data_IF_497737586436
#
_entry.id   IF_497737586436
#
_cell.length_a   1.000
_cell.length_b   1.000
_cell.length_c   1.000
_cell.angle_alpha   90.00
_cell.angle_beta   90.00
_cell.angle_gamma   90.00
#
_symmetry.space_group_name_H-M   'P 1'
#
loop_
_entity.id
_entity.type
_entity.pdbx_description
1 polymer ?
#
# COMPACT_ATOMS: atom_id res chain seq x y z
N UNK A 1 -8.19 -30.71 16.69
CA UNK A 1 -8.13 -29.43 15.28
C UNK A 1 -7.76 -29.87 14.30
N UNK A 2 -8.72 -30.22 13.23
CA UNK A 2 -7.83 -30.11 11.36
C UNK A 2 -7.34 -28.82 11.30
N UNK A 3 -6.11 -28.79 10.82
CA UNK A 3 -5.08 -28.01 10.16
C UNK A 3 -6.34 -27.98 8.67
N UNK A 4 -6.64 -26.30 9.03
CA UNK A 4 -7.17 -26.05 7.27
C UNK A 4 -6.17 -25.53 6.95
N UNK A 5 -5.97 -26.46 5.35
CA UNK A 5 -5.03 -25.58 4.48
C UNK A 5 -4.97 -24.61 4.09
N UNK A 6 -4.28 -23.59 3.23
CA UNK A 6 -4.38 -22.40 2.31
C UNK A 6 -5.24 -22.42 1.37
N UNK A 7 -5.45 -23.87 0.42
CA UNK A 7 -6.22 -23.94 -0.41
C UNK A 7 -7.79 -24.33 0.07
N UNK A 8 -8.06 -24.63 1.22
CA UNK A 8 -9.40 -24.65 1.89
C UNK A 8 -9.68 -22.82 2.49
N UNK A 9 -9.03 -22.21 2.80
CA UNK A 9 -9.10 -20.49 3.17
C UNK A 9 -9.52 -20.17 1.94
N UNK A 10 -8.64 -19.90 0.78
CA UNK A 10 -8.39 -19.81 -0.09
C UNK A 10 -9.79 -20.10 -1.02
N UNK A 11 -10.31 -21.63 -0.89
CA UNK A 11 -11.65 -21.97 -1.62
C UNK A 11 -12.60 -21.50 -0.68
N UNK A 12 -12.38 -21.06 0.42
CA UNK A 12 -13.36 -20.53 1.64
C UNK A 12 -13.95 -19.45 1.05
N UNK A 13 -12.81 -18.58 0.74
CA UNK A 13 -12.67 -17.12 0.27
C UNK A 13 -13.06 -16.85 -0.73
N UNK A 14 -12.89 -17.74 -1.75
CA UNK A 14 -13.18 -17.39 -3.31
C UNK A 14 -14.33 -18.11 -4.09
N UNK A 15 -14.91 -18.81 -3.03
CA UNK A 15 -16.58 -19.18 -3.48
C UNK A 15 -17.75 -19.51 -2.49
N UNK A 16 -17.57 -19.03 -0.92
CA UNK A 16 -18.59 -19.11 -0.13
C UNK A 16 -19.60 -17.88 -0.17
N UNK A 17 -20.97 -17.80 -0.15
CA UNK A 17 -21.86 -17.13 -0.34
C UNK A 17 -21.71 -16.06 1.35
N UNK A 18 -20.93 -16.96 2.02
CA UNK A 18 -21.10 -15.77 3.62
C UNK A 18 -20.02 -14.79 3.45
N UNK A 19 -18.34 -15.30 2.40
CA UNK A 19 -17.75 -13.87 2.62
C UNK A 19 -17.80 -13.22 1.43
N UNK A 20 -18.29 -13.42 0.14
CA UNK A 20 -18.93 -12.82 -0.37
C UNK A 20 -19.77 -11.89 -0.26
N UNK A 21 -20.51 -11.87 0.55
CA UNK A 21 -21.38 -10.65 1.15
C UNK A 21 -20.92 -10.08 2.07
N UNK A 22 -20.10 -10.87 3.08
CA UNK A 22 -18.96 -9.38 4.03
C UNK A 22 -18.48 -8.64 3.05
N UNK A 23 -17.60 -8.69 1.35
CA UNK A 23 -17.44 -7.56 0.93
C UNK A 23 -18.22 -7.21 0.17
N UNK A 24 -19.72 -8.02 -0.20
CA UNK A 24 -20.37 -6.35 -0.72
C UNK A 24 -20.92 -5.63 0.40
N UNK A 25 -21.28 -5.74 1.42
CA UNK A 25 -21.90 -5.04 2.31
C UNK A 25 -20.58 -4.02 2.54
N UNK A 26 -18.94 -4.26 2.56
CA UNK A 26 -18.65 -3.42 2.74
C UNK A 26 -18.13 -2.34 1.59
N UNK A 27 -18.71 -2.58 0.51
CA UNK A 27 -19.05 -1.93 -0.85
C UNK A 27 -19.72 -1.26 -0.53
N UNK A 28 -21.56 -1.49 -0.37
CA UNK A 28 -22.75 -0.84 0.24
C UNK A 28 -22.14 0.35 0.84
N UNK A 29 -21.40 -0.12 2.10
CA UNK A 29 -21.02 0.69 2.97
C UNK A 29 -20.37 2.02 2.73
N UNK A 30 -19.45 1.94 1.33
CA UNK A 30 -18.73 2.24 0.83
C UNK A 30 -17.38 2.18 2.28
N UNK A 31 -16.79 1.17 3.01
CA UNK A 31 -16.03 1.33 3.88
C UNK A 31 -14.89 0.55 2.88
N UNK A 32 -13.27 1.41 2.88
CA UNK A 32 -12.10 0.60 1.99
C UNK A 32 -11.53 -0.28 2.83
N UNK A 33 -11.17 -0.97 2.36
CA UNK A 33 -10.19 -1.77 2.82
C UNK A 33 -8.31 -1.60 2.57
N UNK A 34 -8.05 -1.39 3.96
CA UNK A 34 -6.44 -0.96 3.45
C UNK A 34 -5.87 -2.51 4.59
N UNK A 35 -5.19 -3.56 3.01
CA UNK A 35 -4.36 -4.71 3.35
C UNK A 35 -3.13 -4.35 3.14
N UNK A 36 -2.01 -5.04 3.84
CA UNK A 36 -0.70 -5.41 3.62
C UNK A 36 -0.65 -6.40 2.86
N UNK A 37 0.01 -5.83 1.81
CA UNK A 37 0.57 -6.38 0.90
C UNK A 37 1.93 -6.58 0.58
N UNK A 38 2.61 -7.20 -0.14
CA UNK A 38 4.16 -7.57 -0.42
C UNK A 38 5.06 -8.16 0.93
N UNK A 39 6.14 -8.79 0.62
CA UNK A 39 6.70 -9.32 1.37
C UNK A 39 7.21 -8.69 2.83
N UNK A 40 7.19 -9.66 4.30
CA UNK A 40 7.58 -8.71 5.31
C UNK A 40 8.00 -9.68 6.15
N UNK A 41 9.37 -9.49 6.83
CA UNK A 41 10.36 -9.74 7.74
C UNK A 41 10.26 -9.28 9.22
N UNK A 42 9.95 -8.02 9.33
CA UNK A 42 9.94 -7.24 10.46
C UNK A 42 9.09 -8.07 11.94
N UNK A 43 8.02 -8.59 11.25
CA UNK A 43 7.35 -9.46 12.68
C UNK A 43 7.54 -11.21 11.92
N UNK A 44 7.40 -11.78 12.53
CA UNK A 44 6.59 -13.24 12.43
C UNK A 44 5.44 -13.48 11.37
N UNK A 45 5.97 -13.81 10.26
CA UNK A 45 5.20 -13.99 9.35
C UNK A 45 4.77 -15.83 9.32
N UNK A 46 3.29 -15.98 9.33
CA UNK A 46 3.27 -17.29 9.48
C UNK A 46 2.42 -17.95 8.07
N UNK A 47 2.21 -17.16 7.24
CA UNK A 47 2.11 -17.18 5.61
C UNK A 47 2.39 -16.00 4.71
N UNK A 48 3.71 -16.28 4.13
CA UNK A 48 4.00 -15.15 3.20
C UNK A 48 3.03 -15.51 2.12
N UNK A 49 2.42 -16.16 1.53
CA UNK A 49 1.28 -16.17 0.65
C UNK A 49 0.26 -15.10 0.57
N UNK A 50 -0.69 -15.06 2.36
CA UNK A 50 -1.37 -13.85 2.13
C UNK A 50 -0.59 -12.66 1.76
N UNK A 51 0.43 -12.25 1.67
CA UNK A 51 1.25 -11.02 1.07
C UNK A 51 0.95 -10.87 -0.36
N UNK A 52 0.39 -11.67 -1.41
CA UNK A 52 0.12 -11.84 -2.32
C UNK A 52 -1.33 -11.00 -2.63
N UNK A 53 -0.84 -9.64 -3.69
CA UNK A 53 -2.06 -8.80 -3.81
C UNK A 53 -3.28 -9.50 -4.91
N UNK A 54 -3.29 -10.77 -5.70
CA UNK A 54 -4.12 -11.60 -5.76
C UNK A 54 -5.04 -11.85 -5.09
N UNK A 55 -4.78 -12.07 -3.66
CA UNK A 55 -6.15 -12.07 -2.56
C UNK A 55 -6.81 -11.37 -2.53
N UNK A 56 -6.27 -10.02 -3.21
CA UNK A 56 -7.44 -8.73 -2.74
C UNK A 56 -8.81 -8.81 -3.97
N UNK A 57 -8.41 -9.90 -5.20
CA UNK A 57 -9.45 -10.12 -6.42
C UNK A 57 -10.93 -10.16 -6.40
N UNK A 58 -11.17 -11.00 -5.13
CA UNK A 58 -12.79 -11.11 -4.60
C UNK A 58 -13.47 -9.37 -3.89
N UNK A 59 -12.79 -9.18 -2.88
CA UNK A 59 -13.25 -7.69 -2.33
C UNK A 59 -12.67 -6.45 -3.50
N UNK A 60 -12.55 -6.74 -4.42
CA UNK A 60 -12.42 -5.76 -5.55
C UNK A 60 -13.40 -6.42 -6.69
N UNK A 61 -14.05 -7.21 -6.96
CA UNK A 61 -14.92 -7.99 -7.65
C UNK A 61 -16.58 -7.83 -7.42
N UNK A 62 -16.43 -7.62 -5.92
CA UNK A 62 -17.34 -7.22 -5.35
C UNK A 62 -17.64 -5.72 -5.02
N UNK A 63 -16.72 -4.89 -5.80
CA UNK A 63 -16.66 -2.99 -5.82
C UNK A 63 -16.21 -2.48 -4.53
N UNK A 64 -15.45 -3.36 -3.34
CA UNK A 64 -14.51 -2.65 -2.12
C UNK A 64 -13.44 -1.85 -2.76
N UNK A 65 -13.52 -0.71 -2.28
CA UNK A 65 -12.24 0.16 -2.39
C UNK A 65 -11.04 -0.52 -1.50
N UNK A 66 -9.76 -0.63 -2.07
CA UNK A 66 -8.74 -1.39 -1.54
C UNK A 66 -7.53 -0.42 -1.54
N UNK A 67 -6.93 -0.50 -0.58
CA UNK A 67 -5.59 -0.16 -0.61
C UNK A 67 -4.77 -0.80 -0.28
N UNK A 68 -4.01 -1.20 -1.23
CA UNK A 68 -2.75 -2.06 -1.05
C UNK A 68 -1.55 -1.92 -0.68
N UNK A 69 -1.49 -1.50 1.06
CA UNK A 69 -0.41 -0.95 1.46
C UNK A 69 1.31 -2.00 1.07
N UNK A 70 2.29 -0.99 0.65
CA UNK A 70 3.67 -0.88 0.46
C UNK A 70 3.09 -0.94 -1.46
N UNK A 71 2.32 -1.34 -1.96
CA UNK A 71 1.86 -1.54 -3.34
C UNK A 71 2.59 -2.98 -3.39
N UNK A 72 2.62 -4.22 -3.04
CA UNK A 72 2.98 -5.00 -3.03
C UNK A 72 4.59 -5.59 -3.10
N UNK A 73 5.33 -4.58 -2.43
CA UNK A 73 7.04 -4.06 -2.53
C UNK A 73 7.36 -5.27 -1.16
N UNK A 74 8.53 -6.04 -1.41
CA UNK A 74 8.73 -6.37 -0.40
C UNK A 74 9.65 -5.81 0.62
N UNK A 75 10.14 -5.87 2.01
CA UNK A 75 10.48 -5.64 2.99
C UNK A 75 12.06 -6.15 3.30
N UNK A 76 12.14 -7.33 2.89
CA UNK A 76 13.92 -7.64 2.71
C UNK A 76 14.07 -8.55 1.73
N UNK A 77 15.67 -8.51 1.53
CA UNK A 77 16.17 -9.22 0.74
C UNK A 77 15.57 -10.08 -0.19
N UNK A 78 15.32 -11.10 0.40
CA UNK A 78 14.51 -12.61 0.11
C UNK A 78 13.37 -13.10 0.35
N UNK A 79 12.33 -11.69 0.99
CA UNK A 79 10.84 -11.39 0.80
C UNK A 79 10.88 -12.27 -0.75
N UNK A 80 9.51 -12.55 -0.87
CA UNK A 80 8.75 -12.09 -2.17
C UNK A 80 8.08 -11.08 -3.05
N UNK A 81 9.01 -10.39 -4.18
CA UNK A 81 8.48 -9.36 -4.32
C UNK A 81 7.14 -9.21 -5.50
N UNK A 82 5.71 -8.29 -5.14
CA UNK A 82 4.74 -8.75 -5.80
C UNK A 82 4.31 -7.11 -6.63
N UNK A 83 5.41 -6.20 -6.97
CA UNK A 83 4.95 -4.78 -6.80
C UNK A 83 4.18 -5.21 -8.25
N UNK A 84 5.00 -5.97 -9.38
CA UNK A 84 4.10 -5.86 -10.54
C UNK A 84 2.60 -6.65 -10.51
N UNK A 85 2.89 -7.66 -9.68
CA UNK A 85 1.23 -8.01 -9.76
C UNK A 85 0.24 -6.71 -9.47
N UNK A 86 0.50 -6.13 -8.36
CA UNK A 86 0.14 -4.92 -7.91
C UNK A 86 -0.30 -3.96 -9.07
N UNK A 87 0.93 -3.54 -10.07
CA UNK A 87 0.65 -2.62 -10.92
C UNK A 87 -0.39 -3.32 -12.04
N UNK A 88 0.04 -4.56 -12.35
CA UNK A 88 -1.10 -4.93 -13.28
C UNK A 88 -2.59 -4.72 -12.77
N UNK A 89 -2.74 -5.09 -11.59
CA UNK A 89 -4.07 -5.45 -10.80
C UNK A 89 -4.81 -4.11 -10.69
N UNK A 90 -4.15 -2.67 -10.96
CA UNK A 90 -4.52 -1.57 -10.72
C UNK A 90 -4.56 -1.68 -12.24
N UNK A 91 -4.57 -1.64 -13.47
CA UNK A 91 -4.73 -1.34 -14.59
C UNK A 91 -6.30 -2.13 -14.75
N UNK A 92 -6.50 -3.55 -14.26
CA UNK A 92 -7.97 -3.99 -13.81
C UNK A 92 -8.84 -3.41 -13.53
N UNK A 93 -8.18 -3.25 -11.76
CA UNK A 93 -9.04 -2.74 -11.01
C UNK A 93 -9.46 -1.12 -10.69
N UNK A 94 -10.45 -0.66 -11.09
CA UNK A 94 -9.97 1.23 -10.83
C UNK A 94 -10.16 1.06 -9.40
N UNK A 95 -10.84 0.59 -8.69
CA UNK A 95 -11.10 0.79 -7.14
C UNK A 95 -9.49 -0.31 -6.30
N UNK A 96 -8.68 -0.67 -6.90
CA UNK A 96 -7.48 -0.14 -6.15
C UNK A 96 -6.57 0.45 -6.19
N UNK A 97 -6.23 1.09 -4.83
CA UNK A 97 -5.06 2.13 -4.89
C UNK A 97 -3.82 1.34 -4.06
N UNK A 98 -2.46 2.14 -4.22
CA UNK A 98 -1.76 2.06 -3.42
C UNK A 98 -0.90 2.83 -2.34
N UNK A 99 -0.19 2.25 -1.28
CA UNK A 99 0.03 3.40 -0.75
C UNK A 99 1.10 3.77 -0.65
N UNK A 100 2.30 5.08 -0.13
CA UNK A 100 3.71 5.12 -0.28
C UNK A 100 4.21 4.65 0.88
N UNK A 101 3.82 3.86 1.50
CA UNK A 101 4.20 3.07 3.42
C UNK A 101 5.93 3.28 3.11
N UNK A 102 6.63 3.36 3.87
CA UNK A 102 7.81 2.59 4.01
C UNK A 102 8.36 3.01 3.16
N UNK A 103 8.03 3.68 1.44
CA UNK A 103 9.06 4.39 0.85
C UNK A 103 10.26 4.61 1.29
N UNK A 104 10.38 5.37 2.05
CA UNK A 104 12.14 5.89 2.44
C UNK A 104 12.59 4.73 2.97
N UNK A 105 11.98 3.52 2.76
CA UNK A 105 13.18 2.09 3.02
C UNK A 105 13.72 2.05 2.00
N UNK A 106 15.35 1.44 1.89
CA UNK A 106 15.99 1.30 0.51
C UNK A 106 14.95 -0.27 -0.65
N UNK A 107 14.91 -0.90 0.28
CA UNK A 107 13.74 -2.53 -0.13
C UNK A 107 12.19 -1.83 -0.61
N UNK A 108 11.61 -1.62 -0.26
CA UNK A 108 10.51 -0.91 -0.48
C UNK A 108 10.07 0.23 -1.06
N UNK A 109 11.37 1.04 -0.95
CA UNK A 109 11.20 2.18 -1.97
C UNK A 109 11.43 2.06 -3.24
N UNK A 110 11.98 0.49 -3.75
CA UNK A 110 12.90 0.54 -5.17
C UNK A 110 11.96 0.76 -6.02
N UNK A 111 10.80 0.55 -6.44
CA UNK A 111 10.03 1.10 -7.14
C UNK A 111 9.09 2.53 -7.23
N UNK A 112 9.96 3.32 -6.37
CA UNK A 112 9.07 4.62 -6.27
C UNK A 112 9.16 5.45 -7.46
N UNK A 113 9.90 5.13 -8.47
CA UNK A 113 10.17 5.71 -9.97
C UNK A 113 8.92 5.40 -10.65
N UNK A 114 8.59 3.76 -10.32
CA UNK A 114 7.15 3.43 -10.91
C UNK A 114 6.22 4.37 -10.66
N UNK A 115 6.25 4.01 -9.59
CA UNK A 115 5.16 4.94 -9.02
C UNK A 115 4.78 6.55 -9.08
N UNK A 116 5.76 7.06 -9.20
CA UNK A 116 5.73 8.55 -9.71
C UNK A 116 5.58 8.76 -11.04
N UNK A 117 5.08 7.57 -12.01
CA UNK A 117 4.54 7.86 -13.25
C UNK A 117 3.07 7.38 -13.45
N UNK A 118 2.22 7.94 -14.42
CA UNK A 118 1.20 7.16 -14.68
C UNK A 118 0.94 6.00 -15.56
N UNK A 119 -0.27 5.05 -15.07
CA UNK A 119 -1.23 5.47 -14.66
C UNK A 119 -0.91 5.14 -13.18
N UNK A 120 0.30 4.51 -12.37
CA UNK A 120 0.32 4.05 -11.12
C UNK A 120 0.25 5.66 -10.02
N UNK A 121 1.00 7.16 -10.55
CA UNK A 121 0.63 7.89 -9.79
C UNK A 121 -1.23 8.33 -9.17
N UNK A 122 -1.74 8.19 -10.03
CA UNK A 122 -2.80 8.48 -10.17
C UNK A 122 -3.74 7.57 -8.86
N UNK A 123 -2.91 6.22 -8.88
CA UNK A 123 -3.49 5.41 -7.92
C UNK A 123 -2.91 5.76 -6.18
N UNK A 124 -1.68 6.46 -6.23
CA UNK A 124 -1.05 6.57 -4.85
C UNK A 124 -1.93 7.13 -3.97
N UNK A 125 -1.89 6.77 -2.86
CA UNK A 125 -2.19 7.40 -1.18
C UNK A 125 -1.33 7.83 -0.51
N UNK A 126 -1.17 9.03 0.28
CA UNK A 126 -0.17 8.69 2.02
C UNK A 126 -0.20 7.56 2.75
N UNK A 127 0.78 6.81 2.98
CA UNK A 127 1.02 6.18 4.12
C UNK A 127 2.42 6.17 4.79
N UNK A 128 2.71 6.66 5.64
CA UNK A 128 4.17 6.33 6.72
C UNK A 128 4.70 5.53 7.18
N UNK A 129 3.81 4.25 7.65
CA UNK A 129 4.37 3.20 8.17
C UNK A 129 4.81 3.56 9.39
N UNK A 130 4.27 4.51 10.01
CA UNK A 130 5.27 4.83 11.28
C UNK A 130 4.83 3.55 12.39
N UNK A 131 5.64 3.05 12.36
CA UNK A 131 7.22 3.76 13.43
C UNK A 131 8.43 3.41 12.58
N UNK A 132 8.32 2.82 11.52
CA UNK A 132 9.30 2.70 10.67
C UNK A 132 10.35 3.87 10.24
N UNK A 133 11.92 3.50 10.49
CA UNK A 133 12.31 5.13 10.29
C UNK A 133 12.28 5.63 9.36
N UNK A 134 11.77 6.80 9.05
CA UNK A 134 12.18 7.94 8.05
C UNK A 134 13.33 8.35 7.43
N UNK A 135 14.09 8.01 6.34
CA UNK A 135 15.53 8.51 6.13
C UNK A 135 15.62 9.07 4.73
N UNK A 136 15.91 10.48 4.39
CA UNK A 136 15.87 10.95 2.84
C UNK A 136 17.11 10.32 2.24
N UNK A 137 18.44 9.73 2.78
CA UNK A 137 19.73 8.91 2.51
C UNK A 137 19.19 7.88 0.68
N UNK A 138 17.90 7.12 1.17
CA UNK A 138 17.88 6.23 0.25
C UNK A 138 17.27 7.30 -1.22
N UNK A 139 16.29 8.09 -0.56
CA UNK A 139 15.93 9.20 -2.04
C UNK A 139 17.12 10.20 -2.49
N UNK A 140 17.89 10.45 -2.36
CA UNK A 140 19.11 11.26 -2.44
C UNK A 140 20.18 10.00 -3.46
N UNK A 141 20.37 9.16 -2.88
CA UNK A 141 21.12 8.17 -3.13
C UNK A 141 20.45 7.84 -5.02
N UNK A 142 19.33 7.44 -4.91
CA UNK A 142 18.48 7.49 -6.11
C UNK A 142 18.34 8.73 -7.18
N UNK A 143 18.71 9.46 -6.72
CA UNK A 143 18.89 10.82 -7.36
C UNK A 143 16.99 11.54 -7.64
N UNK A 144 16.63 11.13 -6.67
CA UNK A 144 14.95 11.77 -6.68
C UNK A 144 14.66 12.87 -5.73
N UNK A 145 15.73 13.13 -4.79
CA UNK A 145 16.20 14.63 -4.27
C UNK A 145 17.79 14.80 -4.03
N UNK A 146 17.68 16.07 -4.43
CA UNK A 146 19.26 16.82 -4.28
C UNK A 146 19.90 16.89 -2.98
N UNK A 147 20.98 17.06 -2.96
CA UNK A 147 21.80 17.07 -1.23
C UNK A 147 21.17 17.96 -0.39
N UNK A 148 20.66 19.36 -0.21
CA UNK A 148 20.32 20.64 -0.30
C UNK A 148 19.18 20.17 0.14
N UNK A 149 18.45 19.49 -0.18
CA UNK A 149 16.38 19.09 0.25
C UNK A 149 17.09 17.79 1.49
N UNK A 150 17.73 16.73 0.78
CA UNK A 150 18.27 15.64 1.74
C UNK A 150 18.45 16.55 3.15
N UNK A 151 19.59 17.28 2.95
CA UNK A 151 19.81 17.74 4.56
C UNK A 151 18.85 18.30 5.09
N UNK A 152 18.05 19.35 4.66
CA UNK A 152 17.38 20.16 4.77
C UNK A 152 15.67 19.43 5.78
N UNK A 153 15.36 17.84 5.14
CA UNK A 153 14.30 17.43 5.97
C UNK A 153 15.01 16.40 6.51
N UNK A 154 16.07 15.88 6.45
CA UNK A 154 17.07 14.77 7.26
C UNK A 154 16.69 15.42 8.65
N UNK A 155 16.80 16.81 8.94
CA UNK A 155 16.82 17.32 10.46
C UNK A 155 15.73 17.71 11.09
N UNK A 156 14.67 17.54 10.07
CA UNK A 156 13.49 18.05 10.65
C UNK A 156 12.93 17.07 11.69
N UNK A 157 12.67 17.30 13.02
CA UNK A 157 12.65 16.05 14.36
C UNK A 157 11.30 15.14 14.47
N UNK A 158 10.19 16.14 13.44
CA UNK A 158 8.97 15.11 13.54
C UNK A 158 8.99 14.15 12.31
N UNK A 159 8.65 12.76 12.53
CA UNK A 159 8.61 11.98 11.46
C UNK A 159 8.12 11.81 10.65
N UNK A 160 6.66 12.15 10.92
CA UNK A 160 5.81 12.27 10.29
C UNK A 160 6.10 13.90 8.70
N UNK A 161 6.24 14.83 9.34
CA UNK A 161 6.33 16.01 8.37
C UNK A 161 7.41 15.76 7.64
N UNK A 162 8.23 15.02 7.76
CA UNK A 162 9.78 14.66 7.28
C UNK A 162 9.29 13.23 6.14
N UNK A 163 8.49 12.64 6.61
CA UNK A 163 7.80 11.44 5.16
C UNK A 163 7.52 12.48 4.49
N UNK A 164 6.26 13.41 4.49
CA UNK A 164 5.73 14.11 3.90
C UNK A 164 6.47 15.12 3.28
N UNK A 165 7.62 15.88 3.74
CA UNK A 165 7.84 16.63 2.87
C UNK A 165 9.34 16.12 1.98
N UNK A 166 9.95 15.05 2.29
CA UNK A 166 10.46 13.79 1.25
C UNK A 166 9.61 13.63 0.12
N UNK A 167 8.36 12.95 0.35
CA UNK A 167 7.64 12.74 -0.36
C UNK A 167 7.23 13.82 -1.78
N UNK A 168 6.96 14.86 -1.17
CA UNK A 168 6.62 15.80 -1.85
C UNK A 168 7.75 16.21 -2.71
N UNK A 169 9.10 16.07 -2.35
CA UNK A 169 10.52 16.50 -2.67
C UNK A 169 10.52 15.81 -3.63
N UNK A 170 10.19 14.36 -3.98
CA UNK A 170 10.63 13.37 -4.82
C UNK A 170 9.65 13.46 -6.15
N UNK A 171 8.42 13.98 -5.93
CA UNK A 171 7.66 14.92 -7.11
C UNK A 171 5.97 14.08 -6.50
N UNK A 172 5.68 13.37 -5.47
CA UNK A 172 4.21 13.34 -5.40
C UNK A 172 3.50 14.31 -5.42
N UNK A 173 1.98 14.67 -5.96
CA UNK A 173 1.73 15.80 -6.07
C UNK A 173 0.81 15.48 -4.82
N UNK A 174 0.18 16.60 -4.53
CA UNK A 174 -1.02 16.95 -3.42
C UNK A 174 -1.78 16.15 -3.24
N UNK A 175 -2.67 15.47 -4.85
CA UNK A 175 -3.22 14.81 -5.01
C UNK A 175 -3.29 13.16 -4.35
N UNK A 176 -2.21 12.96 -4.34
CA UNK A 176 -1.58 11.51 -3.60
C UNK A 176 -1.78 11.95 -2.29
N UNK A 177 -1.64 13.29 -1.69
CA UNK A 177 -2.29 13.00 -0.09
C UNK A 177 -3.24 13.51 0.58
N UNK A 178 -3.64 13.95 -0.52
CA UNK A 178 -5.55 14.72 -0.06
C UNK A 178 -6.31 13.46 -0.67
N UNK A 179 -5.82 12.52 -1.74
CA UNK A 179 -6.78 11.35 -2.32
C UNK A 179 -7.58 10.50 -1.29
N UNK A 180 -7.08 10.17 -0.14
CA UNK A 180 -7.74 9.46 1.20
C UNK A 180 -9.23 10.09 1.40
N UNK A 181 -8.84 11.28 1.38
CA UNK A 181 -10.21 12.18 2.10
C UNK A 181 -11.29 11.57 0.73
N UNK A 182 -11.32 11.66 -0.25
CA UNK A 182 -12.39 10.89 -1.40
C UNK A 182 -12.25 9.61 -0.90
N UNK A 183 -11.52 8.54 -0.43
CA UNK A 183 -11.80 7.06 -0.41
C UNK A 183 -12.51 6.98 0.87
N UNK A 184 -12.67 7.65 1.78
CA UNK A 184 -13.14 7.73 3.03
C UNK A 184 -14.56 8.36 3.29
N UNK A 185 -15.28 9.28 2.18
CA UNK A 185 -16.32 10.03 2.09
C UNK A 185 -17.76 9.11 2.34
N UNK A 186 -17.49 8.27 2.32
CA UNK A 186 -18.57 7.11 2.91
C UNK A 186 -18.60 6.65 4.03
N UNK A 187 -17.65 7.01 4.93
CA UNK A 187 -17.94 6.44 6.47
C UNK A 187 -18.74 7.81 6.90
N UNK A 188 -19.69 7.23 7.11
CA UNK A 188 -20.82 8.20 8.18
C UNK A 188 -19.68 8.87 9.77
N UNK A 189 -19.66 9.91 9.67
CA UNK A 189 -19.29 10.23 10.96
C UNK A 189 -20.74 10.60 12.04
N UNK A 190 -20.23 9.30 12.83
CA UNK A 190 -21.44 9.50 14.00
C UNK A 190 -21.17 10.86 14.55
N UNK A 191 -21.83 11.90 15.10
CA UNK A 191 -21.47 13.09 15.32
C UNK A 191 -22.27 12.67 16.66
#
# INVERSE_FOLDING_TARGET
MREVTAGQVLAFLAGTGPVTRFWERMAEARLPLLAHTGGEHTVPVVRADFADPRILTLPLECGVTVIAAHCGTKSGLFDPEYFHVFAEMTRRFPNLYGDTSAFNVPIRGRHMRECLAPPLLERMVQGSDYPVPVHGHFAWARGLVDWKTFRCWERQPNVLERDYQLKVAMGFPRETFTRIWGLLRGVKRET
#
